data_IF_075297258628
#
_entry.id   IF_075297258628
#
_cell.length_a   1.000
_cell.length_b   1.000
_cell.length_c   1.000
_cell.angle_alpha   90.00
_cell.angle_beta   90.00
_cell.angle_gamma   90.00
#
_symmetry.space_group_name_H-M   'P 1'
#
loop_
_entity.id
_entity.type
_entity.pdbx_description
1 polymer ?
#
# COMPACT_ATOMS: atom_id res chain seq x y z
N UNK A 1 -4.90 3.22 30.10
CA UNK A 1 -3.33 3.21 30.47
C UNK A 1 -2.55 4.43 30.95
N UNK A 2 -1.91 5.10 31.81
CA UNK A 2 -1.55 5.88 31.98
C UNK A 2 0.06 6.17 31.63
N UNK A 3 -0.13 7.71 31.12
CA UNK A 3 1.14 8.14 29.81
C UNK A 3 2.03 7.50 30.66
N UNK A 4 3.11 6.98 29.85
CA UNK A 4 4.33 6.01 29.69
C UNK A 4 5.84 7.16 30.04
N UNK A 5 5.55 8.71 29.71
CA UNK A 5 6.86 9.16 30.05
C UNK A 5 6.51 9.89 31.23
N UNK A 6 7.41 9.54 32.33
CA UNK A 6 7.41 10.20 33.52
C UNK A 6 8.85 10.84 34.33
N UNK A 7 8.81 10.94 35.25
CA UNK A 7 9.98 11.97 35.69
C UNK A 7 11.02 10.87 35.54
N UNK A 8 11.39 9.59 35.73
CA UNK A 8 12.02 8.61 36.13
C UNK A 8 12.60 8.50 34.56
N UNK A 9 11.72 7.59 33.41
CA UNK A 9 12.00 7.89 32.22
C UNK A 9 13.08 8.91 31.73
N UNK A 10 12.20 10.40 31.76
CA UNK A 10 13.11 11.98 31.58
C UNK A 10 14.29 11.87 31.71
N UNK A 11 15.09 11.57 33.60
CA UNK A 11 15.86 11.82 33.70
C UNK A 11 17.04 10.77 33.19
N UNK A 12 16.55 9.28 32.80
CA UNK A 12 16.92 8.02 32.45
C UNK A 12 17.47 8.83 30.35
N UNK A 13 16.50 9.15 30.01
CA UNK A 13 16.54 9.23 29.07
C UNK A 13 18.03 11.20 28.50
N UNK A 14 17.90 12.14 29.50
CA UNK A 14 18.52 13.10 29.56
C UNK A 14 19.93 13.02 30.08
N UNK A 15 20.41 11.76 31.20
CA UNK A 15 21.37 11.06 31.68
C UNK A 15 22.57 10.76 30.38
N UNK A 16 21.59 9.38 29.44
CA UNK A 16 22.10 8.80 28.59
C UNK A 16 21.97 9.49 27.18
N UNK A 17 21.60 10.33 26.99
CA UNK A 17 21.47 11.87 25.80
C UNK A 17 22.78 12.51 26.30
N UNK A 18 23.33 12.82 27.35
CA UNK A 18 24.42 13.89 27.70
C UNK A 18 25.81 12.91 27.22
N UNK A 19 26.08 11.77 27.68
CA UNK A 19 26.73 10.69 27.05
C UNK A 19 26.84 11.00 25.59
N UNK A 20 25.75 10.61 24.60
CA UNK A 20 25.37 11.08 23.50
C UNK A 20 26.22 12.21 23.06
N UNK A 21 25.97 13.02 23.54
CA UNK A 21 26.07 14.91 22.84
C UNK A 21 27.45 15.18 23.23
N UNK A 22 28.32 14.02 24.02
CA UNK A 22 29.90 14.31 24.22
C UNK A 22 31.06 13.51 22.74
N UNK A 23 30.34 12.55 21.97
CA UNK A 23 30.60 12.64 21.20
C UNK A 23 30.63 13.47 19.67
N UNK A 24 32.04 13.88 19.11
CA UNK A 24 32.45 14.63 18.31
C UNK A 24 31.06 14.40 17.28
N UNK A 25 30.21 15.43 16.67
CA UNK A 25 29.65 15.85 15.77
C UNK A 25 28.45 14.76 15.99
N UNK A 26 27.81 14.08 17.04
CA UNK A 26 26.89 13.13 16.79
C UNK A 26 25.46 13.01 16.57
N UNK A 27 25.27 14.36 16.07
CA UNK A 27 24.21 14.39 15.68
C UNK A 27 23.91 14.20 14.10
N UNK A 28 25.04 14.05 13.36
CA UNK A 28 25.72 13.37 11.95
C UNK A 28 25.09 11.98 12.37
N UNK A 29 26.44 11.14 13.55
CA UNK A 29 26.41 9.98 13.79
C UNK A 29 25.36 9.39 13.71
N UNK A 30 24.50 9.54 14.68
CA UNK A 30 23.03 8.96 14.61
C UNK A 30 21.93 9.05 13.54
N UNK A 31 22.22 10.26 13.34
CA UNK A 31 21.28 10.39 11.79
C UNK A 31 21.47 9.53 10.94
N UNK A 32 23.01 9.53 10.69
CA UNK A 32 23.34 8.98 9.98
C UNK A 32 23.23 7.01 9.38
N UNK A 33 23.96 6.89 11.11
CA UNK A 33 23.64 5.44 11.52
C UNK A 33 22.03 5.05 11.47
N UNK A 34 21.20 5.73 11.42
CA UNK A 34 19.89 6.08 11.92
C UNK A 34 18.83 5.42 10.32
N UNK A 35 19.53 6.74 9.54
CA UNK A 35 18.71 6.75 8.07
C UNK A 35 19.53 5.46 7.18
N UNK A 36 21.34 4.93 7.40
CA UNK A 36 21.47 3.85 6.87
C UNK A 36 20.73 2.71 7.33
N UNK A 37 20.28 2.71 8.31
CA UNK A 37 19.36 1.27 8.60
C UNK A 37 18.08 1.54 8.43
N UNK A 38 17.84 2.74 8.26
CA UNK A 38 16.51 2.40 7.29
C UNK A 38 16.19 2.00 6.06
N UNK A 39 17.39 2.94 5.80
CA UNK A 39 17.11 2.72 4.09
C UNK A 39 18.31 0.81 3.80
N UNK A 40 18.55 0.43 4.59
CA UNK A 40 18.89 -0.73 4.39
C UNK A 40 17.67 -1.82 5.03
N UNK A 41 17.14 -1.56 5.87
CA UNK A 41 15.39 -2.26 6.62
C UNK A 41 14.29 -2.26 5.45
N UNK A 42 14.46 -0.73 4.80
CA UNK A 42 13.47 -0.31 3.86
C UNK A 42 13.67 0.30 2.75
N UNK A 43 14.50 -0.35 1.54
CA UNK A 43 14.67 0.36 0.38
C UNK A 43 14.13 1.27 -0.29
N UNK A 44 12.76 1.16 -0.44
CA UNK A 44 12.11 1.80 -0.58
C UNK A 44 12.10 3.42 -0.43
N UNK A 45 11.85 3.78 0.62
CA UNK A 45 12.02 4.56 1.47
C UNK A 45 12.97 5.62 1.03
N UNK A 46 13.91 5.39 0.27
CA UNK A 46 15.10 6.10 -0.47
C UNK A 46 14.08 7.07 -1.42
N UNK A 47 13.07 7.04 -1.86
CA UNK A 47 12.01 7.58 -2.93
C UNK A 47 11.32 8.66 -1.92
N UNK A 48 11.51 8.73 -1.11
CA UNK A 48 10.74 9.85 -0.28
C UNK A 48 11.46 11.27 -0.35
N UNK A 49 12.87 10.69 -0.77
CA UNK A 49 13.94 12.43 -0.29
C UNK A 49 14.17 12.87 -1.66
N UNK A 50 13.68 13.73 -1.80
CA UNK A 50 14.30 14.51 -2.95
C UNK A 50 15.64 14.06 -3.63
N UNK A 51 16.63 14.02 -2.46
CA UNK A 51 17.56 13.48 -2.97
C UNK A 51 18.14 12.05 -3.37
N UNK A 52 17.32 10.88 -3.15
CA UNK A 52 17.18 9.38 -3.35
C UNK A 52 17.48 9.35 -4.45
N UNK A 53 16.80 10.13 -5.47
CA UNK A 53 16.64 9.64 -6.63
C UNK A 53 17.91 9.92 -7.68
N UNK A 54 18.84 10.62 -7.10
CA UNK A 54 20.25 11.37 -7.75
C UNK A 54 21.52 10.22 -7.45
N UNK A 55 20.90 9.42 -6.43
CA UNK A 55 22.11 8.09 -5.69
C UNK A 55 21.54 6.99 -5.52
N UNK A 56 20.17 6.85 -6.32
CA UNK A 56 19.70 4.78 -6.38
C UNK A 56 20.70 3.97 -6.65
N UNK A 57 21.65 4.02 -7.25
CA UNK A 57 22.42 3.50 -7.98
C UNK A 57 23.90 2.92 -6.85
N UNK A 58 24.45 4.22 -5.88
CA UNK A 58 25.48 4.77 -5.23
C UNK A 58 25.07 4.73 -3.55
N UNK A 59 25.20 3.91 -2.89
CA UNK A 59 24.71 4.22 -1.80
C UNK A 59 25.85 5.03 -0.71
N UNK A 60 27.56 4.07 -1.33
CA UNK A 60 28.37 5.27 -0.61
C UNK A 60 28.49 6.58 -1.07
N UNK A 61 28.09 7.04 -2.12
CA UNK A 61 28.41 8.36 -2.94
C UNK A 61 27.17 9.09 -1.62
N UNK A 62 25.85 8.54 -1.28
CA UNK A 62 24.95 9.25 -0.94
C UNK A 62 25.48 9.51 0.80
N UNK A 63 25.87 8.46 1.37
CA UNK A 63 26.19 8.21 2.94
C UNK A 63 27.28 9.28 3.00
N UNK A 64 27.94 9.64 2.23
CA UNK A 64 29.32 10.97 2.22
C UNK A 64 28.84 12.31 1.46
N UNK A 65 27.40 12.42 0.67
CA UNK A 65 27.20 13.45 0.53
C UNK A 65 26.40 14.30 1.73
N UNK A 66 26.90 15.63 1.30
CA UNK A 66 26.60 17.02 1.94
C UNK A 66 25.16 17.18 2.47
N UNK A 67 24.47 16.88 1.54
CA UNK A 67 23.24 17.19 1.61
C UNK A 67 22.59 15.99 2.87
N UNK A 68 23.06 14.70 2.24
CA UNK A 68 22.57 13.84 3.44
C UNK A 68 23.10 14.24 4.60
N UNK A 69 24.11 14.44 4.90
CA UNK A 69 24.79 15.10 6.49
C UNK A 69 23.94 16.03 6.68
N UNK A 70 24.03 17.11 6.20
CA UNK A 70 23.04 18.43 6.61
C UNK A 70 20.97 17.76 6.96
N UNK A 71 21.12 16.90 6.35
CA UNK A 71 19.43 16.59 6.21
C UNK A 71 19.48 15.49 7.63
N UNK A 72 20.45 14.60 7.59
CA UNK A 72 20.78 13.65 9.42
C UNK A 72 20.83 14.37 10.56
N UNK A 73 21.94 15.30 10.41
CA UNK A 73 21.57 16.46 11.37
C UNK A 73 20.56 17.25 11.90
N UNK A 74 19.31 17.73 10.65
CA UNK A 74 18.34 18.53 10.91
C UNK A 74 17.31 17.31 12.05
N UNK A 75 17.67 16.19 11.32
CA UNK A 75 16.09 15.52 12.22
C UNK A 75 17.01 15.14 13.71
N UNK A 76 17.79 15.09 13.81
CA UNK A 76 18.53 14.38 15.03
C UNK A 76 18.51 15.71 16.30
N UNK A 77 18.73 16.81 15.57
CA UNK A 77 18.02 18.33 16.43
C UNK A 77 16.92 18.71 16.70
N UNK A 78 15.62 17.95 15.81
CA UNK A 78 14.50 17.65 15.42
C UNK A 78 13.78 17.06 17.06
N UNK A 79 14.71 15.95 17.07
CA UNK A 79 14.72 14.88 17.92
C UNK A 79 14.87 15.38 19.35
N UNK A 80 16.33 16.36 19.76
CA UNK A 80 16.58 17.22 20.32
C UNK A 80 15.68 17.86 21.45
N UNK A 81 15.32 18.54 19.83
CA UNK A 81 14.28 19.79 20.44
C UNK A 81 12.73 18.97 21.02
N UNK A 82 12.34 17.67 20.66
CA UNK A 82 11.28 16.99 21.26
C UNK A 82 11.77 16.40 22.48
N UNK A 83 12.50 16.20 22.75
CA UNK A 83 12.98 15.43 23.93
C UNK A 83 13.30 16.65 24.93
N UNK A 84 13.66 17.46 24.49
CA UNK A 84 13.73 18.62 25.67
C UNK A 84 12.23 18.95 25.91
N UNK A 85 11.00 18.62 25.23
CA UNK A 85 9.63 18.76 25.38
C UNK A 85 9.33 17.76 26.25
N UNK A 86 10.01 17.02 26.96
CA UNK A 86 9.24 15.74 28.04
C UNK A 86 8.92 16.72 29.58
N UNK A 87 9.76 17.17 29.96
CA UNK A 87 9.08 18.10 30.93
C UNK A 87 8.91 19.39 30.48
N UNK A 88 7.81 20.20 31.62
CA UNK A 88 7.32 19.49 32.66
C UNK A 88 5.52 18.92 32.27
N UNK A 89 5.27 19.01 31.53
CA UNK A 89 4.07 18.54 30.61
C UNK A 89 4.33 18.44 29.36
N UNK A 90 3.74 17.03 29.05
CA UNK A 90 3.39 16.36 27.48
C UNK A 90 2.34 17.32 26.79
N UNK A 91 1.54 18.00 27.31
CA UNK A 91 0.61 18.74 26.18
C UNK A 91 1.48 19.07 25.04
N UNK A 92 2.76 20.23 25.04
CA UNK A 92 3.06 20.89 24.44
C UNK A 92 3.23 20.14 23.25
N UNK A 93 4.06 18.84 23.47
CA UNK A 93 5.20 18.22 22.98
C UNK A 93 4.02 16.88 21.96
N UNK A 94 3.42 16.57 22.82
CA UNK A 94 1.98 15.74 22.32
C UNK A 94 1.41 17.13 20.81
N UNK A 95 1.31 17.64 21.16
CA UNK A 95 0.72 19.08 20.00
C UNK A 95 1.43 18.94 19.03
N UNK A 96 2.95 19.46 19.38
CA UNK A 96 3.89 19.66 18.24
C UNK A 96 3.95 18.50 17.60
N UNK A 97 3.93 16.85 17.74
CA UNK A 97 4.01 15.69 17.54
C UNK A 97 3.43 15.50 16.15
N UNK A 98 1.99 15.67 16.74
CA UNK A 98 0.88 15.39 15.99
C UNK A 98 0.80 16.18 14.53
N UNK A 99 1.07 17.34 15.11
CA UNK A 99 1.59 18.48 13.53
C UNK A 99 2.79 18.23 12.57
N UNK A 100 3.97 17.42 13.74
CA UNK A 100 4.57 16.87 12.64
C UNK A 100 4.29 15.60 11.93
N UNK A 101 3.76 14.79 12.85
CA UNK A 101 3.45 13.57 11.74
C UNK A 101 2.07 14.20 11.01
N UNK A 102 1.33 14.75 11.38
CA UNK A 102 0.35 15.17 9.84
C UNK A 102 1.27 15.74 8.67
N UNK A 103 2.21 16.08 8.60
CA UNK A 103 3.45 17.33 8.10
C UNK A 103 4.15 15.74 6.80
N UNK A 104 4.42 14.67 7.60
CA UNK A 104 5.15 13.51 7.43
C UNK A 104 4.24 12.94 6.47
N UNK A 105 2.80 13.13 6.62
CA UNK A 105 2.00 12.80 4.91
C UNK A 105 1.96 13.50 3.72
N UNK A 106 2.67 14.62 3.87
CA UNK A 106 2.53 15.90 3.08
C UNK A 106 3.88 15.16 2.38
N UNK A 107 4.75 14.85 2.95
CA UNK A 107 6.23 14.38 2.33
C UNK A 107 6.33 13.16 1.85
N UNK A 108 5.01 12.11 1.78
CA UNK A 108 5.02 11.02 1.19
C UNK A 108 5.40 10.27 2.69
N UNK A 109 5.83 10.16 3.90
CA UNK A 109 5.95 9.42 4.51
C UNK A 109 4.43 8.75 5.14
N UNK A 110 4.59 7.52 5.48
CA UNK A 110 3.42 6.67 5.78
C UNK A 110 3.40 5.95 7.53
N UNK A 111 2.11 5.83 7.78
CA UNK A 111 2.47 5.57 9.55
C UNK A 111 3.29 4.17 9.71
N UNK A 112 3.41 3.52 8.93
CA UNK A 112 3.93 2.41 9.23
C UNK A 112 5.70 2.68 8.54
N UNK A 113 5.73 3.72 8.11
CA UNK A 113 7.70 4.30 8.04
C UNK A 113 8.04 4.62 9.11
N UNK A 114 6.72 5.24 9.93
CA UNK A 114 7.09 5.78 11.54
C UNK A 114 7.36 4.59 12.32
N UNK A 115 7.12 3.30 12.44
CA UNK A 115 7.39 2.24 13.06
C UNK A 115 8.62 1.47 13.60
N UNK A 116 9.23 1.59 11.78
CA UNK A 116 10.53 1.26 11.68
C UNK A 116 11.50 2.40 12.70
N UNK A 117 11.24 3.61 12.61
CA UNK A 117 12.10 4.63 13.89
C UNK A 117 12.25 4.11 14.89
N UNK A 118 11.43 3.49 15.58
CA UNK A 118 12.17 2.64 16.73
C UNK A 118 13.09 1.60 17.08
N UNK A 119 12.84 0.62 16.17
CA UNK A 119 14.03 -0.35 16.24
C UNK A 119 15.42 0.66 15.44
N UNK A 120 15.49 1.37 14.65
CA UNK A 120 16.52 1.96 13.84
C UNK A 120 17.30 2.91 14.74
N UNK A 121 16.34 3.90 15.68
CA UNK A 121 16.85 4.51 16.48
C UNK A 121 17.38 3.64 18.13
N UNK A 122 16.66 2.75 18.61
CA UNK A 122 17.31 1.90 19.38
C UNK A 122 18.79 1.48 19.05
N UNK A 123 18.80 0.90 18.11
CA UNK A 123 19.63 0.08 17.60
C UNK A 123 20.90 1.32 17.70
N UNK A 124 20.80 2.40 16.96
CA UNK A 124 22.00 3.42 16.31
C UNK A 124 22.65 3.92 17.99
N UNK A 125 21.27 3.96 18.90
CA UNK A 125 21.46 4.50 20.62
C UNK A 125 22.38 3.43 21.07
N UNK A 126 22.26 2.09 21.04
CA UNK A 126 22.52 1.31 21.82
C UNK A 126 24.37 0.86 21.09
N UNK A 127 24.35 0.83 19.85
CA UNK A 127 25.82 1.16 19.43
C UNK A 127 26.87 2.12 19.63
N UNK A 128 25.92 3.32 19.92
CA UNK A 128 26.76 4.43 20.45
C UNK A 128 26.85 4.46 21.93
N UNK A 129 26.27 4.01 22.71
CA UNK A 129 26.39 3.94 24.20
C UNK A 129 27.08 2.58 24.82
N UNK A 130 27.02 1.80 23.44
CA UNK A 130 28.04 0.67 23.82
C UNK A 130 27.77 -0.56 25.45
N UNK A 131 28.24 -1.33 25.63
CA UNK A 131 27.86 -1.97 26.75
C UNK A 131 28.06 -1.50 28.01
N UNK A 132 28.55 -0.18 28.46
CA UNK A 132 29.30 0.58 29.47
C UNK A 132 28.17 1.59 30.05
N UNK A 133 26.82 2.28 28.83
CA UNK A 133 26.01 3.14 29.07
C UNK A 133 24.83 2.27 28.91
N UNK A 134 24.52 1.62 27.58
CA UNK A 134 23.49 0.63 27.54
C UNK A 134 23.05 -0.18 28.29
N UNK A 135 22.26 0.69 29.33
CA UNK A 135 21.97 -0.62 31.02
C UNK A 135 20.56 -1.18 30.83
N UNK A 136 19.38 -1.87 30.77
CA UNK A 136 18.16 -2.17 30.66
C UNK A 136 17.38 -1.18 30.96
N UNK A 137 17.74 -0.72 31.97
CA UNK A 137 17.20 0.76 32.42
C UNK A 137 16.97 1.79 31.40
N UNK A 138 17.97 1.95 30.90
CA UNK A 138 18.23 3.12 29.36
C UNK A 138 17.95 2.38 28.07
N UNK A 139 17.54 1.20 27.93
CA UNK A 139 17.03 -0.03 26.75
C UNK A 139 15.67 0.81 27.04
N UNK A 140 15.15 0.47 28.19
CA UNK A 140 13.49 0.80 28.53
C UNK A 140 13.44 2.16 28.23
N UNK A 141 13.74 2.77 29.15
CA UNK A 141 13.45 4.07 29.22
C UNK A 141 13.28 4.89 27.60
N UNK A 142 14.45 4.52 26.70
CA UNK A 142 14.74 4.55 25.44
C UNK A 142 12.95 4.27 24.61
N UNK A 143 13.19 2.70 24.97
CA UNK A 143 12.18 1.91 24.27
C UNK A 143 10.74 3.07 24.56
N UNK A 144 10.35 3.16 25.99
CA UNK A 144 9.11 4.43 26.32
C UNK A 144 9.33 5.46 25.65
N UNK A 145 10.04 6.35 25.48
CA UNK A 145 10.40 7.67 25.04
C UNK A 145 10.05 7.23 23.29
N UNK A 146 10.93 6.64 22.61
CA UNK A 146 10.62 6.62 21.33
C UNK A 146 9.07 6.49 20.97
N UNK A 147 8.43 4.96 22.10
CA UNK A 147 7.53 4.54 21.22
C UNK A 147 6.14 5.55 21.46
N UNK A 148 6.41 6.43 22.52
CA UNK A 148 5.56 7.11 23.02
C UNK A 148 5.39 8.36 21.86
N UNK A 149 6.66 9.01 21.26
CA UNK A 149 6.49 9.69 20.25
C UNK A 149 6.68 8.82 18.79
N UNK A 150 6.70 7.94 18.45
CA UNK A 150 6.20 7.40 17.31
C UNK A 150 4.66 7.28 17.14
N UNK A 151 3.98 6.83 18.57
CA UNK A 151 2.50 6.52 18.63
C UNK A 151 1.70 7.96 18.35
N UNK A 152 2.21 9.06 18.99
CA UNK A 152 1.86 10.41 18.69
C UNK A 152 1.75 10.57 17.35
N UNK A 153 2.77 10.68 16.85
CA UNK A 153 3.00 10.90 15.30
C UNK A 153 2.10 10.56 14.26
N UNK A 154 2.12 8.94 14.71
CA UNK A 154 1.16 8.33 13.64
C UNK A 154 -0.06 8.70 14.13
N UNK A 155 -0.89 8.76 15.48
CA UNK A 155 -2.14 9.38 15.68
C UNK A 155 -2.01 10.88 15.10
N UNK A 156 -1.32 11.66 14.41
CA UNK A 156 -1.14 12.85 13.92
C UNK A 156 -1.47 12.27 12.19
N UNK A 157 -0.55 11.76 11.98
CA UNK A 157 -0.67 11.40 10.46
C UNK A 157 -2.03 10.40 10.25
N UNK A 158 -2.11 9.65 10.93
CA UNK A 158 -3.85 9.05 10.79
C UNK A 158 -4.57 10.18 10.90
N UNK A 159 -4.63 11.29 11.61
CA UNK A 159 -5.60 12.11 11.62
C UNK A 159 -5.44 12.99 10.43
N UNK A 160 -4.50 13.07 9.48
CA UNK A 160 -4.25 13.78 8.40
C UNK A 160 -5.08 12.64 7.79
N UNK A 161 -4.35 12.17 7.28
CA UNK A 161 -4.78 10.80 6.36
C UNK A 161 -6.53 10.92 6.37
N UNK A 162 -7.12 10.81 7.31
CA UNK A 162 -8.57 10.94 7.59
C UNK A 162 -9.18 12.28 6.98
N UNK A 163 -8.42 13.41 7.27
CA UNK A 163 -8.71 14.40 6.58
C UNK A 163 -8.47 14.58 5.25
N UNK A 164 -7.44 14.42 4.51
CA UNK A 164 -7.40 14.02 3.16
C UNK A 164 -8.67 13.12 2.58
N UNK A 165 -9.15 12.17 3.16
CA UNK A 165 -10.09 11.24 2.20
C UNK A 165 -11.41 12.03 2.76
N UNK A 166 -11.78 12.33 3.75
CA UNK A 166 -12.88 13.39 3.78
C UNK A 166 -12.88 14.29 2.88
N UNK A 167 -12.40 14.99 2.95
CA UNK A 167 -12.10 16.55 1.92
C UNK A 167 -12.03 15.83 0.29
N UNK A 168 -11.19 14.68 -0.12
CA UNK A 168 -11.23 14.05 -1.13
C UNK A 168 -12.70 14.00 -1.62
N UNK A 169 -13.79 12.99 -0.74
CA UNK A 169 -14.97 12.32 -0.71
C UNK A 169 -16.43 13.62 -0.93
N UNK A 170 -15.73 14.63 -0.68
CA UNK A 170 -16.69 16.44 -0.54
C UNK A 170 -16.08 17.22 -1.81
N UNK A 171 -15.18 16.60 -2.19
CA UNK A 171 -14.76 17.34 -3.56
C UNK A 171 -15.93 17.20 -4.93
N UNK A 172 -16.68 18.31 -5.53
CA UNK A 172 -17.43 17.91 -6.28
C UNK A 172 -17.10 17.29 -7.30
N UNK A 173 -18.11 16.20 -7.66
CA UNK A 173 -17.78 15.46 -9.27
C UNK A 173 -18.12 16.28 -10.27
N UNK A 174 -17.01 15.95 -11.37
CA UNK A 174 -16.98 16.73 -12.38
C UNK A 174 -18.17 17.08 -13.05
N UNK A 175 -19.63 16.58 -12.58
CA UNK A 175 -20.75 17.02 -13.09
C UNK A 175 -20.89 18.03 -12.32
N UNK A 176 -20.59 18.55 -11.29
CA UNK A 176 -20.88 19.94 -10.52
C UNK A 176 -20.36 20.72 -11.25
N UNK A 177 -19.09 20.87 -11.70
CA UNK A 177 -18.05 21.81 -12.34
C UNK A 177 -18.70 22.07 -13.47
N UNK A 178 -19.35 20.97 -14.42
CA UNK A 178 -20.26 21.39 -15.70
C UNK A 178 -21.02 22.24 -15.52
N UNK A 179 -21.78 21.94 -14.57
CA UNK A 179 -22.93 22.82 -14.60
C UNK A 179 -23.13 24.41 -14.16
N UNK A 180 -21.63 25.07 -13.77
CA UNK A 180 -21.35 26.28 -13.38
C UNK A 180 -20.54 27.02 -14.65
N UNK A 181 -20.53 26.04 -15.84
CA UNK A 181 -20.20 27.00 -17.04
C UNK A 181 -21.34 27.38 -18.60
N UNK A 182 -22.15 27.22 -17.56
CA UNK A 182 -23.11 28.27 -19.11
C UNK A 182 -22.89 30.07 -18.77
N UNK A 183 -22.23 30.42 -19.23
CA UNK A 183 -22.51 31.71 -19.55
C UNK A 183 -21.13 32.39 -20.30
N UNK A 184 -21.00 32.00 -21.58
CA UNK A 184 -20.82 33.34 -22.69
C UNK A 184 -20.89 32.31 -23.76
N UNK A 185 -21.66 32.76 -25.06
CA UNK A 185 -21.94 32.48 -25.87
C UNK A 185 -20.88 33.38 -27.18
N UNK A 186 -19.63 32.49 -27.41
CA UNK A 186 -19.37 33.30 -28.75
C UNK A 186 -18.91 32.68 -29.96
N UNK A 187 -19.40 32.55 -31.39
CA UNK A 187 -19.38 32.20 -32.65
C UNK A 187 -17.91 32.11 -32.75
N UNK A 188 -17.25 30.73 -33.43
CA UNK A 188 -16.38 30.91 -34.70
C UNK A 188 -17.22 29.84 -35.48
N UNK A 189 -17.47 29.83 -36.93
CA UNK A 189 -17.53 28.72 -37.94
C UNK A 189 -16.52 27.96 -38.37
N UNK A 190 -16.40 26.80 -39.09
CA UNK A 190 -15.94 25.86 -39.89
C UNK A 190 -14.16 25.80 -39.36
N UNK A 191 -13.41 24.25 -39.75
CA UNK A 191 -13.30 24.46 -40.79
C UNK A 191 -13.09 22.44 -41.02
N UNK A 192 -13.45 22.35 -42.70
CA UNK A 192 -13.26 20.63 -42.96
C UNK A 192 -12.14 20.50 -43.61
N UNK A 193 -11.27 19.73 -42.94
CA UNK A 193 -10.35 18.87 -44.05
C UNK A 193 -9.90 17.21 -43.85
N UNK A 194 -11.13 15.98 -44.32
CA UNK A 194 -10.53 14.95 -44.57
C UNK A 194 -8.84 14.15 -44.87
N UNK A 195 -8.63 13.62 -44.38
CA UNK A 195 -7.53 12.62 -44.99
C UNK A 195 -7.20 11.43 -44.04
N UNK A 196 -7.71 10.32 -44.77
CA UNK A 196 -7.11 9.09 -44.51
C UNK A 196 -5.93 8.14 -44.99
N UNK A 197 -5.62 7.33 -44.38
CA UNK A 197 -4.95 6.26 -44.68
C UNK A 197 -3.46 5.48 -43.85
N UNK A 198 -3.95 4.16 -43.89
CA UNK A 198 -2.97 3.16 -43.95
C UNK A 198 -2.21 2.46 -42.55
N UNK A 199 -2.52 1.35 -42.36
CA UNK A 199 -1.56 0.59 -41.32
C UNK A 199 -0.79 -0.39 -42.35
N UNK A 200 0.27 -1.16 -42.11
CA UNK A 200 0.07 -3.03 -41.84
C UNK A 200 1.08 -3.02 -40.91
N UNK A 201 0.99 -4.68 -40.03
CA UNK A 201 2.04 -5.95 -39.83
C UNK A 201 2.96 -6.09 -38.34
N UNK A 202 3.48 -7.08 -38.02
CA UNK A 202 3.04 -8.25 -37.38
C UNK A 202 4.11 -8.77 -36.85
N UNK A 203 3.82 -10.19 -36.28
CA UNK A 203 4.76 -10.81 -35.75
C UNK A 203 5.03 -10.56 -33.81
N UNK A 204 5.68 -12.45 -33.57
CA UNK A 204 5.18 -13.25 -33.03
C UNK A 204 4.79 -13.56 -31.96
N UNK A 205 4.19 -14.96 -31.47
CA UNK A 205 3.95 -15.88 -30.21
C UNK A 205 5.09 -16.75 -30.42
N UNK A 206 5.67 -16.81 -28.80
CA UNK A 206 6.48 -17.97 -28.42
C UNK A 206 5.58 -18.98 -27.00
N UNK A 207 5.84 -20.39 -27.54
CA UNK A 207 5.37 -21.26 -26.43
C UNK A 207 6.25 -21.73 -25.65
N UNK A 208 6.03 -22.02 -24.18
CA UNK A 208 6.51 -22.67 -23.49
C UNK A 208 5.89 -23.58 -22.96
N UNK A 209 6.50 -25.26 -22.41
CA UNK A 209 5.38 -25.80 -22.26
C UNK A 209 6.17 -26.66 -21.04
N UNK A 210 5.62 -26.34 -19.54
CA UNK A 210 5.60 -27.00 -18.42
C UNK A 210 4.51 -27.62 -17.89
N UNK A 211 4.65 -29.41 -18.11
CA UNK A 211 3.69 -30.25 -17.48
C UNK A 211 4.07 -30.35 -15.55
N UNK A 212 2.94 -30.23 -15.19
CA UNK A 212 2.83 -31.37 -14.15
C UNK A 212 2.54 -31.34 -12.53
N UNK A 213 2.09 -30.41 -11.89
CA UNK A 213 1.64 -31.02 -10.34
C UNK A 213 0.51 -30.08 -10.19
N UNK A 214 -0.91 -30.64 -9.87
CA UNK A 214 -2.01 -29.82 -10.26
C UNK A 214 -2.32 -30.10 -8.71
N UNK A 215 -1.65 -29.07 -7.80
CA UNK A 215 -2.34 -28.71 -6.77
C UNK A 215 -3.60 -27.90 -6.56
N UNK A 216 -5.07 -28.53 -6.08
CA UNK A 216 -6.12 -27.95 -6.39
C UNK A 216 -5.98 -27.02 -5.25
N UNK A 217 -6.68 -25.84 -5.62
CA UNK A 217 -6.33 -24.57 -4.64
C UNK A 217 -7.81 -23.88 -4.77
N UNK A 218 -8.69 -24.17 -3.65
CA UNK A 218 -10.32 -24.10 -3.77
C UNK A 218 -10.60 -22.63 -3.00
N UNK A 219 -10.25 -21.54 -4.07
CA UNK A 219 -10.06 -20.20 -3.58
C UNK A 219 -11.28 -19.73 -2.58
N UNK A 220 -12.53 -20.80 -2.70
CA UNK A 220 -13.69 -20.25 -1.95
C UNK A 220 -13.67 -20.58 -0.38
N UNK A 221 -12.34 -21.75 0.00
CA UNK A 221 -12.49 -22.66 1.52
C UNK A 221 -11.24 -22.31 2.48
N UNK A 222 -10.29 -21.38 1.69
CA UNK A 222 -9.22 -21.52 2.16
C UNK A 222 -8.05 -23.02 2.58
N UNK A 223 -7.56 -23.18 3.31
CA UNK A 223 -6.81 -24.04 3.23
C UNK A 223 -7.78 -25.06 3.92
N UNK A 224 -8.17 -26.06 3.67
CA UNK A 224 -8.30 -27.21 4.33
C UNK A 224 -7.86 -28.62 4.70
N UNK A 225 -7.41 -28.64 5.78
CA UNK A 225 -5.83 -29.82 6.11
C UNK A 225 -7.16 -31.36 5.82
N UNK A 226 -6.61 -32.63 5.44
CA UNK A 226 -7.67 -33.70 5.14
C UNK A 226 -7.74 -34.40 6.17
N UNK A 227 -9.33 -34.03 6.39
CA UNK A 227 -9.33 -35.38 7.61
C UNK A 227 -10.10 -34.42 8.66
N UNK A 228 -11.22 -33.97 8.34
CA UNK A 228 -12.52 -34.02 9.60
C UNK A 228 -13.90 -33.65 9.26
N UNK A 229 -15.04 -34.04 9.60
CA UNK A 229 -16.22 -34.48 9.47
C UNK A 229 -17.00 -32.81 9.43
N UNK A 230 -18.43 -32.25 8.41
CA UNK A 230 -18.59 -31.80 8.47
C UNK A 230 -19.89 -31.41 9.54
N UNK A 231 -20.18 -30.40 10.05
CA UNK A 231 -21.57 -30.00 10.89
C UNK A 231 -21.73 -28.43 10.20
N UNK A 232 -22.73 -28.18 9.76
CA UNK A 232 -22.84 -26.91 9.49
C UNK A 232 -23.21 -25.87 11.07
N UNK A 233 -22.78 -25.21 11.27
CA UNK A 233 -23.54 -24.22 12.37
C UNK A 233 -23.15 -22.75 11.84
N UNK A 234 -24.55 -22.09 11.43
CA UNK A 234 -24.62 -20.64 11.35
C UNK A 234 -24.71 -20.04 12.28
N UNK A 235 -23.34 -19.28 12.91
CA UNK A 235 -23.69 -18.17 13.20
C UNK A 235 -22.16 -17.71 13.87
N UNK A 236 -21.68 -16.02 13.46
CA UNK A 236 -20.53 -15.42 13.53
C UNK A 236 -19.79 -15.19 13.04
N UNK A 237 -20.10 -14.01 12.18
CA UNK A 237 -18.76 -13.03 11.39
C UNK A 237 -17.48 -13.48 12.01
N UNK A 238 -16.84 -14.80 11.39
CA UNK A 238 -15.41 -15.16 11.90
C UNK A 238 -14.31 -14.36 10.35
N UNK A 239 -14.21 -13.34 10.61
CA UNK A 239 -13.70 -12.30 9.44
C UNK A 239 -12.06 -12.97 9.46
N UNK A 240 -11.93 -13.51 8.22
CA UNK A 240 -10.42 -14.46 7.60
C UNK A 240 -9.52 -12.91 7.74
N UNK A 241 -9.58 -11.83 8.88
CA UNK A 241 -8.92 -11.01 9.16
C UNK A 241 -8.27 -10.92 10.65
N UNK A 242 -8.97 -11.96 11.55
CA UNK A 242 -9.04 -12.29 12.59
C UNK A 242 -7.57 -13.60 12.66
N UNK A 243 -7.69 -14.07 11.67
CA UNK A 243 -6.27 -14.85 11.58
C UNK A 243 -5.37 -14.63 11.10
N UNK A 244 -5.04 -12.73 10.87
CA UNK A 244 -3.53 -12.41 10.53
C UNK A 244 -3.09 -11.73 11.92
N UNK A 245 -3.75 -11.71 13.29
CA UNK A 245 -3.18 -11.86 14.18
C UNK A 245 -2.44 -12.24 15.24
N UNK A 246 -1.90 -13.69 13.93
CA UNK A 246 -0.98 -14.44 14.61
C UNK A 246 0.35 -14.38 14.18
N UNK A 247 1.09 -13.31 14.71
CA UNK A 247 2.50 -13.06 14.35
C UNK A 247 2.89 -11.80 13.82
N UNK A 248 3.17 -10.99 14.21
CA UNK A 248 3.25 -9.29 13.66
C UNK A 248 4.41 -9.40 12.52
N UNK A 249 5.19 -10.65 12.57
CA UNK A 249 6.81 -10.80 11.72
C UNK A 249 6.22 -11.36 10.19
N UNK A 250 4.75 -12.11 10.38
CA UNK A 250 4.46 -12.83 9.04
C UNK A 250 3.78 -12.05 8.20
N UNK A 251 3.03 -10.71 8.72
CA UNK A 251 2.34 -9.74 8.08
C UNK A 251 3.19 -9.10 7.14
N UNK A 252 4.24 -8.43 8.02
CA UNK A 252 5.40 -7.51 7.30
C UNK A 252 6.10 -8.16 6.23
N UNK A 253 6.53 -9.12 6.73
CA UNK A 253 7.60 -10.20 5.15
C UNK A 253 6.25 -9.87 4.12
N UNK A 254 5.22 -10.40 3.74
CA UNK A 254 4.17 -10.83 3.06
C UNK A 254 4.06 -9.64 2.22
N UNK A 255 3.74 -8.10 3.07
CA UNK A 255 3.87 -7.04 2.62
C UNK A 255 4.74 -6.45 1.95
N UNK A 256 5.94 -6.32 2.85
CA UNK A 256 7.13 -5.94 1.77
C UNK A 256 7.26 -6.67 0.43
N UNK A 257 7.41 -7.95 0.63
CA UNK A 257 7.09 -8.74 -0.88
C UNK A 257 6.25 -8.44 -2.07
N UNK A 258 5.22 -7.79 -1.93
CA UNK A 258 4.24 -7.32 -2.20
C UNK A 258 4.38 -6.09 -2.63
N UNK A 259 5.27 -4.77 -1.72
CA UNK A 259 5.21 -3.72 -2.26
C UNK A 259 6.58 -3.96 -3.10
N UNK A 260 7.79 -4.95 -2.83
CA UNK A 260 8.90 -4.63 -3.71
C UNK A 260 8.61 -5.76 -5.01
N UNK A 261 7.88 -6.69 -5.17
CA UNK A 261 7.48 -7.01 -6.65
C UNK A 261 6.70 -6.05 -7.30
N UNK A 262 5.40 -5.31 -7.04
CA UNK A 262 4.96 -4.65 -7.20
C UNK A 262 5.84 -3.23 -7.90
N UNK A 263 6.78 -2.38 -7.12
CA UNK A 263 7.44 -1.61 -7.70
C UNK A 263 8.62 -2.06 -9.09
N UNK A 264 9.02 -3.31 -9.02
CA UNK A 264 9.29 -4.04 -10.02
C UNK A 264 8.94 -4.01 -11.77
N UNK A 265 7.46 -4.41 -11.34
CA UNK A 265 6.02 -3.84 -12.34
C UNK A 265 6.30 -3.01 -12.85
N UNK A 266 6.12 -1.74 -11.97
CA UNK A 266 5.95 -0.35 -11.94
C UNK A 266 7.06 0.65 -12.77
N UNK A 267 8.47 -0.63 -12.84
CA UNK A 267 9.44 -0.30 -13.98
C UNK A 267 9.12 -0.32 -15.33
N UNK A 268 8.47 -1.20 -15.62
CA UNK A 268 7.89 -1.67 -17.24
C UNK A 268 7.13 -0.33 -17.72
N UNK A 269 8.03 0.38 -18.54
CA UNK A 269 6.50 1.49 -19.35
C UNK A 269 5.76 1.06 -20.13
N UNK A 270 4.73 1.89 -19.25
CA UNK A 270 3.02 1.60 -19.70
C UNK A 270 2.61 0.33 -18.62
N UNK A 271 3.26 0.04 -17.20
CA UNK A 271 2.81 -1.26 -16.92
C UNK A 271 1.67 -1.38 -16.61
N UNK A 272 0.66 -0.22 -16.55
CA UNK A 272 -0.71 -0.44 -15.99
C UNK A 272 -1.11 -0.85 -17.09
N UNK A 273 -1.36 -0.18 -18.09
CA UNK A 273 -1.62 -0.70 -19.83
C UNK A 273 -1.09 -2.35 -20.00
N UNK A 274 -0.16 -2.46 -19.81
CA UNK A 274 0.76 -3.45 -20.37
C UNK A 274 0.09 -5.20 -19.34
N UNK A 275 0.25 -4.60 -17.64
CA UNK A 275 -0.03 -5.77 -16.93
C UNK A 275 -1.64 -6.10 -16.97
N UNK A 276 -2.08 -4.85 -17.38
CA UNK A 276 -3.79 -4.46 -17.54
C UNK A 276 -4.16 -5.56 -19.04
N UNK A 277 -3.75 -5.54 -19.81
CA UNK A 277 -4.15 -6.09 -21.03
C UNK A 277 -3.48 -7.98 -21.12
N UNK A 278 -2.61 -7.92 -20.13
CA UNK A 278 -2.01 -9.43 -19.66
C UNK A 278 -2.56 -10.35 -18.85
N UNK A 279 -3.32 -9.09 -17.69
CA UNK A 279 -5.07 -9.88 -16.67
C UNK A 279 -5.89 -10.61 -17.50
N UNK A 280 -6.32 -9.45 -18.94
CA UNK A 280 -8.04 -9.67 -19.18
C UNK A 280 -7.44 -10.55 -20.47
N UNK A 281 -6.04 -10.84 -20.77
CA UNK A 281 -6.02 -11.90 -21.71
C UNK A 281 -5.92 -13.43 -20.85
N UNK A 282 -5.55 -13.48 -19.51
CA UNK A 282 -5.77 -14.60 -18.56
C UNK A 282 -7.41 -14.66 -17.63
N UNK A 283 -7.79 -13.55 -17.77
CA UNK A 283 -8.89 -13.97 -17.60
C UNK A 283 -10.35 -14.74 -18.63
N UNK A 284 -9.79 -14.39 -19.69
CA UNK A 284 -10.73 -14.71 -21.01
C UNK A 284 -10.13 -15.64 -21.15
N UNK A 285 -8.80 -16.56 -21.12
CA UNK A 285 -8.38 -17.91 -21.80
C UNK A 285 -9.00 -18.64 -20.14
N UNK A 286 -8.61 -18.08 -19.04
CA UNK A 286 -9.62 -19.24 -17.88
C UNK A 286 -10.79 -19.32 -18.14
N UNK A 287 -11.74 -18.46 -18.58
CA UNK A 287 -13.20 -18.60 -18.91
C UNK A 287 -13.55 -17.39 -19.84
N UNK A 288 -13.95 -17.82 -20.95
CA UNK A 288 -14.51 -17.49 -21.90
C UNK A 288 -15.65 -16.68 -21.67
N UNK A 289 -16.75 -17.33 -20.39
CA UNK A 289 -17.98 -16.83 -20.28
C UNK A 289 -18.02 -15.47 -19.86
N UNK A 290 -16.61 -15.20 -19.24
CA UNK A 290 -16.74 -13.92 -18.30
C UNK A 290 -16.44 -12.52 -19.58
N UNK A 291 -16.32 -12.89 -20.83
CA UNK A 291 -15.97 -11.85 -21.85
C UNK A 291 -17.85 -11.68 -21.94
N UNK A 292 -18.67 -11.61 -21.51
CA UNK A 292 -19.71 -11.68 -21.88
C UNK A 292 -20.20 -10.77 -20.46
N UNK A 293 -19.45 -10.19 -19.46
CA UNK A 293 -19.59 -9.20 -18.35
C UNK A 293 -19.30 -8.43 -19.05
N UNK A 294 -18.32 -7.68 -20.31
CA UNK A 294 -18.09 -6.59 -20.49
C UNK A 294 -18.77 -6.08 -22.17
N UNK A 295 -19.37 -4.87 -22.24
CA UNK A 295 -19.73 -4.43 -23.60
C UNK A 295 -18.62 -4.53 -24.51
N UNK A 296 -17.36 -4.11 -24.68
CA UNK A 296 -16.10 -4.22 -25.37
C UNK A 296 -16.19 -5.71 -26.20
N UNK A 297 -15.61 -6.37 -25.20
CA UNK A 297 -15.98 -7.99 -25.63
C UNK A 297 -16.78 -8.86 -25.77
N UNK A 298 -18.21 -8.72 -26.03
CA UNK A 298 -19.31 -9.11 -25.94
C UNK A 298 -19.72 -9.41 -27.35
N UNK A 299 -18.57 -8.75 -28.63
CA UNK A 299 -19.12 -8.85 -29.80
C UNK A 299 -18.01 -9.12 -30.96
N UNK A 300 -16.73 -9.79 -29.66
CA UNK A 300 -15.10 -9.62 -29.93
C UNK A 300 -15.33 -11.49 -30.65
N UNK A 301 -15.24 -11.39 -32.28
CA UNK A 301 -15.14 -13.34 -32.11
C UNK A 301 -13.25 -13.86 -32.09
N UNK A 302 -12.14 -12.34 -32.03
CA UNK A 302 -11.16 -13.17 -32.13
C UNK A 302 -10.61 -11.66 -31.30
N UNK A 303 -9.05 -12.25 -30.16
CA UNK A 303 -8.52 -11.16 -29.22
C UNK A 303 -7.58 -10.36 -29.72
N UNK A 304 -7.45 -10.85 -31.25
CA UNK A 304 -6.25 -9.40 -31.76
C UNK A 304 -6.87 -8.46 -31.97
N UNK A 305 -8.13 -8.07 -31.59
CA UNK A 305 -8.81 -6.77 -31.92
C UNK A 305 -9.10 -6.05 -30.52
N UNK A 306 -8.88 -6.55 -29.71
CA UNK A 306 -9.35 -6.75 -27.75
C UNK A 306 -8.44 -5.52 -27.22
N UNK A 307 -6.93 -5.78 -27.48
CA UNK A 307 -5.93 -4.73 -27.33
C UNK A 307 -5.83 -3.71 -28.21
N UNK A 308 -6.97 -3.24 -29.05
CA UNK A 308 -6.87 -1.83 -29.76
C UNK A 308 -8.08 -1.06 -29.28
N UNK A 309 -8.86 -1.60 -28.47
CA UNK A 309 -10.34 -1.22 -28.40
C UNK A 309 -10.15 -0.39 -27.08
N UNK A 310 -10.21 1.03 -27.23
CA UNK A 310 -10.01 2.14 -26.24
C UNK A 310 -10.93 1.70 -24.97
N UNK A 311 -12.17 1.38 -24.65
CA UNK A 311 -12.77 0.94 -24.10
C UNK A 311 -12.09 -0.07 -22.73
N UNK A 312 -11.43 -1.08 -23.58
CA UNK A 312 -10.97 -1.99 -22.97
C UNK A 312 -9.55 -1.86 -22.17
N UNK A 313 -8.56 -0.64 -23.11
CA UNK A 313 -7.04 -0.31 -22.38
C UNK A 313 -7.87 0.67 -21.30
N UNK A 314 -8.80 1.52 -21.37
CA UNK A 314 -9.63 2.46 -20.30
C UNK A 314 -9.98 1.20 -18.86
N UNK A 315 -10.90 0.28 -19.19
CA UNK A 315 -10.74 -0.64 -18.29
C UNK A 315 -9.71 -1.35 -17.31
N UNK A 316 -9.08 -2.05 -18.29
CA UNK A 316 -7.83 -3.06 -18.25
C UNK A 316 -6.57 -2.15 -17.26
N UNK A 317 -6.38 -0.54 -17.59
CA UNK A 317 -5.72 0.08 -17.08
C UNK A 317 -6.16 0.44 -15.63
N UNK A 318 -7.71 0.83 -15.28
CA UNK A 318 -8.40 0.99 -13.98
C UNK A 318 -8.21 -0.04 -13.31
N UNK A 319 -8.27 -1.45 -13.65
CA UNK A 319 -8.04 -2.82 -12.77
C UNK A 319 -6.55 -2.73 -12.34
N UNK A 320 -5.36 -2.00 -12.71
CA UNK A 320 -4.48 -2.15 -12.61
C UNK A 320 -3.80 -0.76 -11.72
N UNK A 321 -4.85 0.35 -12.29
CA UNK A 321 -4.37 1.26 -11.18
C UNK A 321 -5.49 1.37 -9.56
N UNK A 322 -6.24 0.50 -9.39
CA UNK A 322 -7.15 0.11 -8.59
C UNK A 322 -6.15 -0.44 -7.68
N UNK A 323 -5.36 -1.52 -8.18
CA UNK A 323 -4.77 -2.35 -7.65
C UNK A 323 -3.13 -2.04 -7.16
N UNK A 324 -2.85 -0.76 -7.86
CA UNK A 324 -1.62 0.03 -7.14
C UNK A 324 -2.48 0.86 -5.95
N UNK A 325 -3.50 1.59 -6.29
CA UNK A 325 -4.09 2.16 -4.89
C UNK A 325 -4.22 1.05 -3.59
N UNK A 326 -4.14 0.12 -3.70
CA UNK A 326 -4.81 -0.71 -2.50
C UNK A 326 -3.68 -1.21 -2.12
N UNK A 327 -2.34 -1.60 -3.26
CA UNK A 327 -0.99 -2.15 -2.68
C UNK A 327 -0.30 -0.53 -1.88
N UNK A 328 -0.83 0.48 -2.72
CA UNK A 328 0.01 1.75 -1.88
C UNK A 328 -1.16 1.99 -0.58
N UNK A 329 -2.08 1.23 -0.22
CA UNK A 329 -2.46 1.90 0.87
C UNK A 329 -2.67 0.38 2.13
N UNK A 330 -1.92 -0.18 1.74
CA UNK A 330 -1.57 -1.29 2.33
C UNK A 330 -0.80 -1.15 3.76
N UNK A 331 -1.32 -1.83 4.89
CA UNK A 331 -0.74 -1.34 6.31
C UNK A 331 -1.39 -1.71 7.53
N UNK A 332 -1.13 -0.86 8.59
CA UNK A 332 -1.87 -1.00 10.13
C UNK A 332 -3.10 -1.06 10.49
N UNK A 333 -4.18 -0.21 9.13
CA UNK A 333 -5.38 0.19 9.08
C UNK A 333 -5.49 0.04 7.85
N UNK A 334 -6.45 -1.09 8.03
CA UNK A 334 -7.23 -1.85 6.54
C UNK A 334 -8.68 -1.41 6.27
N UNK A 335 -9.07 -0.69 7.10
CA UNK A 335 -10.42 -0.30 7.42
C UNK A 335 -10.62 0.67 6.25
N UNK A 336 -9.84 1.64 5.46
CA UNK A 336 -10.50 2.37 4.93
C UNK A 336 -10.15 2.03 3.61
N UNK A 337 -9.22 1.15 3.36
CA UNK A 337 -9.30 -0.05 1.60
C UNK A 337 -10.56 -0.83 1.83
N UNK A 338 -10.83 -1.19 3.01
CA UNK A 338 -11.95 -2.29 2.95
C UNK A 338 -12.99 -1.22 2.35
N UNK A 339 -13.72 -0.53 2.84
CA UNK A 339 -14.81 0.28 2.42
C UNK A 339 -14.69 0.71 1.48
N UNK A 340 -13.56 1.55 0.93
CA UNK A 340 -13.27 1.68 -0.63
C UNK A 340 -13.80 0.67 -1.43
N UNK A 341 -13.43 -0.71 -1.12
CA UNK A 341 -13.44 -2.01 -1.69
C UNK A 341 -15.00 -2.74 -2.00
N UNK A 342 -15.48 -2.09 -0.79
CA UNK A 342 -16.80 -2.49 -0.64
C UNK A 342 -17.85 -1.39 -1.28
N UNK A 343 -17.95 -0.49 -1.32
CA UNK A 343 -18.60 0.43 -2.34
C UNK A 343 -18.10 0.00 -3.67
N UNK A 344 -17.06 -0.16 -3.93
CA UNK A 344 -16.36 -1.13 -5.30
C UNK A 344 -17.34 -1.99 -5.68
N UNK A 345 -17.74 -3.26 -4.72
CA UNK A 345 -18.25 -4.12 -5.02
C UNK A 345 -19.89 -4.24 -5.06
N UNK A 346 -20.38 -3.21 -4.53
CA UNK A 346 -21.46 -2.54 -4.10
C UNK A 346 -22.07 -2.42 -5.76
N UNK A 347 -20.95 -2.08 -6.25
CA UNK A 347 -21.17 -0.87 -7.63
C UNK A 347 -21.07 -2.32 -8.78
N UNK A 348 -19.98 -3.48 -8.52
CA UNK A 348 -19.77 -4.43 -9.46
C UNK A 348 -20.75 -5.70 -9.65
N UNK A 349 -21.71 -5.53 -8.76
CA UNK A 349 -22.64 -6.89 -8.90
C UNK A 349 -23.86 -6.05 -9.25
N UNK A 350 -24.08 -4.69 -9.66
CA UNK A 350 -24.53 -3.98 -10.67
C UNK A 350 -24.37 -4.01 -12.53
N UNK A 351 -22.64 -4.88 -12.49
CA UNK A 351 -22.59 -5.49 -13.78
C UNK A 351 -22.46 -6.77 -14.10
N UNK A 352 -23.74 -7.45 -13.39
CA UNK A 352 -23.41 -9.18 -13.61
C UNK A 352 -22.34 -9.87 -13.27
N UNK A 353 -21.50 -8.87 -12.07
CA UNK A 353 -20.68 -9.93 -11.53
C UNK A 353 -21.06 -10.86 -10.11
N UNK A 354 -21.10 -11.84 -9.99
CA UNK A 354 -20.90 -12.78 -9.09
C UNK A 354 -19.69 -13.19 -8.64
N UNK A 355 -20.02 -14.06 -7.07
CA UNK A 355 -19.25 -14.26 -6.23
C UNK A 355 -18.08 -15.76 -7.19
N UNK A 356 -18.28 -16.17 -8.07
CA UNK A 356 -18.06 -17.06 -8.83
C UNK A 356 -16.69 -16.49 -9.98
N UNK A 357 -17.27 -15.45 -9.77
CA UNK A 357 -15.98 -14.79 -11.12
C UNK A 357 -14.67 -13.90 -10.25
N UNK A 358 -14.93 -13.53 -8.59
CA UNK A 358 -13.56 -13.70 -8.47
C UNK A 358 -12.63 -14.94 -8.25
N UNK A 359 -12.60 -16.31 -8.32
CA UNK A 359 -11.67 -17.06 -8.25
C UNK A 359 -10.74 -17.16 -9.32
N UNK A 360 -11.73 -16.74 -10.74
CA UNK A 360 -11.32 -16.55 -12.14
C UNK A 360 -10.02 -15.75 -12.30
N UNK A 361 -10.76 -14.13 -11.67
CA UNK A 361 -9.79 -13.02 -11.40
C UNK A 361 -8.56 -13.24 -11.05
N UNK A 362 -8.47 -14.28 -9.56
CA UNK A 362 -7.62 -14.13 -8.83
C UNK A 362 -6.11 -15.08 -9.23
N UNK A 363 -6.86 -16.14 -10.33
CA UNK A 363 -6.03 -17.34 -10.86
C UNK A 363 -5.25 -16.67 -11.50
N UNK A 364 -6.10 -15.40 -12.85
CA UNK A 364 -5.50 -15.07 -13.95
C UNK A 364 -4.60 -13.42 -13.10
N UNK A 365 -4.95 -13.49 -12.32
CA UNK A 365 -3.78 -12.05 -11.69
C UNK A 365 -2.72 -13.01 -11.45
N UNK A 366 -2.44 -14.21 -10.56
CA UNK A 366 -1.81 -14.59 -10.35
C UNK A 366 -0.24 -14.91 -11.48
N UNK A 367 -1.38 -15.69 -12.68
CA UNK A 367 -0.77 -15.74 -13.94
C UNK A 367 -0.20 -14.80 -14.43
N UNK A 368 -0.98 -13.66 -14.45
CA UNK A 368 0.31 -12.42 -14.55
C UNK A 368 1.17 -11.79 -13.72
N UNK A 369 0.95 -11.57 -12.88
CA UNK A 369 2.10 -11.78 -11.66
C UNK A 369 3.50 -12.39 -11.83
N UNK A 370 3.36 -14.09 -12.45
CA UNK A 370 4.49 -14.71 -12.34
C UNK A 370 4.36 -14.58 -13.81
N UNK A 371 3.92 -14.05 -14.89
CA UNK A 371 4.60 -13.75 -16.19
C UNK A 371 5.18 -12.65 -16.57
N UNK A 372 5.21 -11.54 -15.47
CA UNK A 372 5.67 -10.17 -15.44
C UNK A 372 6.95 -10.21 -14.66
N UNK A 373 7.02 -11.14 -13.42
CA UNK A 373 8.47 -11.20 -12.26
C UNK A 373 9.13 -11.90 -13.02
N UNK A 374 8.71 -12.79 -13.33
CA UNK A 374 9.64 -14.11 -14.34
C UNK A 374 10.34 -14.81 -13.04
N UNK A 375 11.95 -14.85 -13.06
CA UNK A 375 12.42 -15.96 -11.78
C UNK A 375 12.46 -14.99 -10.70
N UNK A 376 11.72 -13.60 -10.72
CA UNK A 376 11.50 -13.01 -9.15
C UNK A 376 10.17 -13.79 -8.36
N UNK A 377 9.62 -14.39 -9.37
CA UNK A 377 8.08 -14.93 -8.72
C UNK A 377 8.56 -16.53 -7.58
N UNK A 378 8.36 -16.53 -6.59
CA UNK A 378 8.65 -17.79 -5.99
C UNK A 378 7.24 -17.96 -4.90
N UNK A 379 7.24 -19.47 -4.41
CA UNK A 379 6.03 -20.14 -3.79
C UNK A 379 5.94 -18.74 -2.83
N UNK A 380 6.93 -18.31 -2.21
CA UNK A 380 6.61 -17.53 -0.96
C UNK A 380 5.85 -16.14 -1.73
N UNK A 381 6.21 -15.45 -2.93
CA UNK A 381 5.88 -14.23 -3.14
C UNK A 381 4.69 -14.71 -3.98
N UNK A 382 4.12 -15.94 -4.78
CA UNK A 382 2.64 -16.37 -4.52
C UNK A 382 1.64 -16.30 -3.38
N UNK A 383 2.10 -16.77 -2.37
CA UNK A 383 1.48 -16.60 -1.73
C UNK A 383 1.09 -15.54 -0.72
N UNK A 384 2.12 -14.63 -0.21
CA UNK A 384 1.83 -12.94 -0.55
C UNK A 384 0.95 -12.26 -1.15
N UNK A 385 1.26 -12.99 -2.60
CA UNK A 385 0.01 -12.57 -3.68
C UNK A 385 -1.56 -13.06 -3.17
N UNK A 386 -1.41 -13.91 -3.16
CA UNK A 386 -2.25 -14.44 -2.92
C UNK A 386 -3.22 -14.09 -1.63
N UNK A 387 -2.86 -14.26 -0.37
CA UNK A 387 -3.58 -13.48 0.52
C UNK A 387 -4.15 -11.82 0.70
N UNK A 388 -3.30 -11.19 -0.56
CA UNK A 388 -3.72 -9.68 -0.50
C UNK A 388 -4.79 -9.86 -2.06
N UNK A 389 -4.97 -10.65 -2.64
CA UNK A 389 -5.95 -10.67 -3.74
C UNK A 389 -7.17 -11.17 -2.72
N UNK A 390 -6.83 -12.56 -1.96
CA UNK A 390 -8.14 -12.76 -1.12
C UNK A 390 -8.67 -11.44 -0.22
N UNK A 391 -7.76 -10.46 0.33
CA UNK A 391 -8.16 -9.92 0.75
C UNK A 391 -9.29 -8.84 0.31
N UNK A 392 -8.37 -8.07 -0.98
CA UNK A 392 -9.55 -7.43 -1.64
C UNK A 392 -10.80 -8.09 -2.29
N UNK A 393 -10.81 -9.15 -2.38
CA UNK A 393 -11.97 -10.21 -3.28
C UNK A 393 -13.29 -10.33 -1.85
N UNK A 394 -13.10 -10.62 -0.73
CA UNK A 394 -13.58 -10.58 0.35
C UNK A 394 -14.13 -9.33 0.48
N UNK A 395 -13.57 -7.94 0.61
CA UNK A 395 -13.89 -6.98 0.81
C UNK A 395 -15.08 -6.22 -0.53
N UNK A 396 -14.82 -6.47 -1.73
CA UNK A 396 -15.76 -6.40 -2.60
C UNK A 396 -17.12 -7.41 -2.43
N UNK A 397 -17.25 -8.68 -2.15
CA UNK A 397 -17.96 -9.55 -2.18
C UNK A 397 -19.02 -9.19 -1.14
N UNK A 398 -18.17 -8.43 0.20
CA UNK A 398 -18.96 -8.44 0.96
C UNK A 398 -19.51 -6.88 0.98
N UNK A 399 -19.50 -6.44 0.15
CA UNK A 399 -20.03 -4.82 -0.22
C UNK A 399 -21.22 -5.61 -1.23
N UNK A 400 -20.99 -6.11 -2.45
CA UNK A 400 -22.05 -6.56 -3.09
C UNK A 400 -23.25 -7.13 -2.22
N UNK A 401 -22.77 -7.96 -1.33
CA UNK A 401 -23.68 -8.68 -0.41
C UNK A 401 -24.88 -7.72 0.02
N UNK A 402 -24.20 -6.62 0.87
CA UNK A 402 -24.71 -6.23 1.37
C UNK A 402 -25.72 -4.52 0.29
N UNK A 403 -25.32 -4.73 -0.38
CA UNK A 403 -26.45 -3.55 -1.34
C UNK A 403 -27.45 -4.97 -2.21
N UNK A 404 -27.11 -6.36 -1.91
CA UNK A 404 -28.11 -7.05 -2.58
C UNK A 404 -29.18 -7.13 -1.35
N UNK A 405 -28.87 -7.17 -0.21
CA UNK A 405 -29.29 -7.35 1.09
C UNK A 405 -30.75 -5.94 0.92
N UNK A 406 -30.24 -4.99 1.32
CA UNK A 406 -30.33 -3.72 1.07
C UNK A 406 -31.83 -3.50 -0.06
N UNK A 407 -31.25 -4.02 -1.32
CA UNK A 407 -32.18 -3.91 -2.07
C UNK A 407 -33.07 -4.91 -2.46
N UNK A 408 -33.08 -5.93 -1.61
CA UNK A 408 -34.24 -6.89 -1.49
C UNK A 408 -35.00 -6.50 0.02
N UNK A 409 -34.53 -5.74 0.56
CA UNK A 409 -35.53 -5.29 1.75
C UNK A 409 -36.27 -4.46 1.55
N UNK A 410 -35.46 -3.43 0.49
CA UNK A 410 -36.47 -1.89 -0.44
C UNK A 410 -37.80 -2.43 -1.07
N UNK A 411 -37.38 -3.59 -1.70
CA UNK A 411 -38.22 -4.02 -2.30
C UNK A 411 -39.68 -5.31 -2.00
N UNK A 412 -39.54 -5.93 -0.35
CA UNK A 412 -40.00 -6.88 0.49
C UNK A 412 -41.04 -5.94 1.12
N UNK A 413 -41.35 -4.71 1.07
CA UNK A 413 -42.61 -4.06 1.94
C UNK A 413 -43.71 -3.68 0.89
N UNK A 414 -44.53 -4.38 0.66
CA UNK A 414 -45.31 -4.38 -0.21
C UNK A 414 -46.39 -5.05 0.25
#
# INVERSE_FOLDING_TARGET
MVDQLNFQVADVIFDSWDIVKRIPDYDVVIGGMMFQKIFETAPSTLNIFSFGSRFACKKEELYNSRTFELHSKAVVKMLEDVLSMIMPDLVPMKRTLKALGARHISYGVRPFHLNLITEVLLSALESILGDTAWTPKVEEGWKTAIGFISKTMISGANKQLKKKRREAQQSPSLEELSSKSDHSKTSCSSWSTQQSIETPEAAPVFKSNVCGRRVSFDMSKGFVKDGDDATLSTSGSDSMLDHWQESDVNYMKYVEAVYTSWDTIKKVPNYSEVAGTLLFQNIFEASEETKQLFSFAKSQTNDQGLSKNIGFLIHAKGVIDMLDTCVGMMGPDMEPVSKALEELGARHCQYDMVDAHYPILGEALLKTLETTLGDAWTPELKESWAGIYAFISNAMQNGARGFLEESLSAHGEI
#
